data_IF_271961230778
#
_entry.id   IF_271961230778
#
_cell.length_a   1.000
_cell.length_b   1.000
_cell.length_c   1.000
_cell.angle_alpha   90.00
_cell.angle_beta   90.00
_cell.angle_gamma   90.00
#
_symmetry.space_group_name_H-M   'P 1'
#
loop_
_entity.id
_entity.type
_entity.pdbx_description
1 polymer ?
#
# COMPACT_ATOMS: atom_id res chain seq x y z
N UNK A 1 -5.55 -13.07 25.81
CA UNK A 1 -4.44 -11.99 26.47
C UNK A 1 -5.54 -10.76 27.07
N UNK A 2 -5.12 -10.33 28.23
CA UNK A 2 -6.04 -9.16 29.23
C UNK A 2 -4.77 -8.11 28.42
N UNK A 3 -5.74 -6.67 28.37
CA UNK A 3 -5.12 -5.73 28.21
C UNK A 3 -4.38 -5.17 29.21
N UNK A 4 -4.55 -5.52 30.53
CA UNK A 4 -3.79 -5.21 31.69
C UNK A 4 -2.54 -5.73 32.16
N UNK A 5 -2.31 -6.46 30.63
CA UNK A 5 -0.52 -6.76 30.75
C UNK A 5 0.44 -6.30 29.40
N UNK A 6 -0.52 -5.33 29.29
CA UNK A 6 0.49 -4.20 28.56
C UNK A 6 0.78 -2.66 28.91
N UNK A 7 1.58 -2.12 29.60
CA UNK A 7 1.87 -1.42 30.69
C UNK A 7 2.16 0.13 29.62
N UNK A 8 1.16 1.12 29.02
CA UNK A 8 1.69 1.91 29.07
C UNK A 8 0.82 2.40 27.15
N UNK A 9 -0.42 2.36 27.28
CA UNK A 9 -0.98 2.19 25.96
C UNK A 9 -1.21 4.36 25.77
N UNK A 10 -0.01 4.15 24.52
CA UNK A 10 -0.38 6.18 24.41
C UNK A 10 -0.81 6.43 23.65
N UNK A 11 -2.32 7.25 23.96
CA UNK A 11 -3.27 7.81 22.63
C UNK A 11 -2.21 9.43 22.54
N UNK A 12 -3.32 9.34 21.19
CA UNK A 12 -2.75 10.82 20.46
C UNK A 12 -3.51 12.23 20.69
N UNK A 13 -2.91 13.18 21.13
CA UNK A 13 -3.24 14.77 21.31
C UNK A 13 -2.34 15.26 19.74
N UNK A 14 -3.62 15.46 19.03
CA UNK A 14 -3.25 16.12 17.67
C UNK A 14 -2.28 17.05 17.67
N UNK A 15 -2.21 17.93 16.83
CA UNK A 15 -1.47 19.12 16.12
C UNK A 15 -2.99 19.76 15.46
N UNK A 16 -2.93 21.06 15.50
CA UNK A 16 -4.12 21.46 15.57
C UNK A 16 -4.65 22.15 14.12
N UNK A 17 -4.07 21.60 12.98
CA UNK A 17 -4.52 21.94 11.64
C UNK A 17 -5.98 21.03 10.88
N UNK A 18 -6.76 20.56 11.34
CA UNK A 18 -7.95 20.17 10.83
C UNK A 18 -8.49 19.75 11.92
N UNK A 19 -9.65 20.50 12.87
CA UNK A 19 -10.46 20.33 13.75
C UNK A 19 -11.93 19.59 13.71
N UNK A 20 -11.94 19.10 12.16
CA UNK A 20 -12.85 17.96 11.67
C UNK A 20 -12.18 16.67 11.74
N UNK A 21 -10.60 16.10 11.34
CA UNK A 21 -11.03 15.09 11.11
C UNK A 21 -9.89 14.53 12.51
N UNK A 22 -10.40 13.49 13.47
CA UNK A 22 -9.99 12.86 14.63
C UNK A 22 -9.41 11.50 13.72
N UNK A 23 -8.07 11.93 13.30
CA UNK A 23 -7.58 10.43 13.35
C UNK A 23 -7.34 9.39 14.41
N UNK A 24 -6.93 7.86 14.14
CA UNK A 24 -7.34 7.49 15.17
C UNK A 24 -5.61 7.15 15.76
N UNK A 25 -5.89 6.52 16.63
CA UNK A 25 -4.76 6.14 18.18
C UNK A 25 -3.69 5.38 17.29
N UNK A 26 -2.16 5.82 17.30
CA UNK A 26 -1.04 4.92 17.27
C UNK A 26 -1.24 4.23 18.65
N UNK A 27 -1.08 3.00 18.84
CA UNK A 27 -1.17 2.15 19.75
C UNK A 27 0.18 1.97 20.12
N UNK A 28 0.88 2.41 20.87
CA UNK A 28 2.31 1.87 21.36
C UNK A 28 2.28 0.84 22.81
N UNK A 29 2.96 -0.03 23.03
CA UNK A 29 3.31 -0.90 23.94
C UNK A 29 4.88 -1.31 24.40
N UNK A 30 5.03 -1.70 25.33
CA UNK A 30 6.27 -2.13 25.96
C UNK A 30 5.79 -3.61 27.03
N UNK A 31 7.22 -4.68 26.41
CA UNK A 31 7.09 -5.92 26.89
C UNK A 31 8.96 -6.18 27.31
N UNK A 32 9.28 -6.24 28.41
CA UNK A 32 8.60 -6.58 29.87
C UNK A 32 8.28 -4.64 29.73
N UNK A 33 7.48 -4.34 30.87
CA UNK A 33 7.20 -2.43 30.80
C UNK A 33 8.41 -2.16 31.36
N UNK A 34 8.87 -2.18 32.38
CA UNK A 34 10.51 -1.86 32.08
C UNK A 34 11.67 -2.75 31.40
N UNK A 35 12.32 -2.20 30.33
CA UNK A 35 12.95 -3.31 29.50
C UNK A 35 14.31 -3.97 30.49
N UNK A 36 14.92 -5.21 30.01
CA UNK A 36 15.77 -5.35 30.68
C UNK A 36 17.18 -5.16 29.89
N UNK A 37 18.05 -3.82 30.58
CA UNK A 37 19.31 -3.70 29.92
C UNK A 37 20.38 -4.40 29.20
N UNK A 38 20.33 -5.94 29.54
CA UNK A 38 21.04 -7.03 28.91
C UNK A 38 20.12 -7.63 27.78
N UNK A 39 18.87 -7.19 27.40
CA UNK A 39 18.25 -7.95 26.37
C UNK A 39 18.38 -7.39 25.20
N UNK A 40 18.36 -7.30 23.52
CA UNK A 40 18.17 -6.66 22.43
C UNK A 40 16.80 -5.50 22.88
N UNK A 41 16.47 -4.98 22.34
CA UNK A 41 14.85 -4.41 21.94
C UNK A 41 14.53 -4.48 20.32
N UNK A 42 13.35 -5.00 20.08
CA UNK A 42 13.04 -5.42 19.06
C UNK A 42 11.25 -4.57 18.52
N UNK A 43 11.79 -3.64 17.79
CA UNK A 43 10.86 -2.50 17.38
C UNK A 43 9.19 -3.37 16.72
N UNK A 44 8.37 -3.92 17.06
CA UNK A 44 6.77 -4.59 15.95
C UNK A 44 6.58 -3.56 15.55
N UNK A 45 6.21 -3.20 14.43
CA UNK A 45 5.29 -2.53 13.97
C UNK A 45 4.20 -3.32 13.20
N UNK A 46 2.89 -2.65 12.62
CA UNK A 46 1.94 -3.50 12.36
C UNK A 46 0.66 -2.28 11.92
N UNK A 47 -0.17 -2.71 11.92
CA UNK A 47 -1.69 -1.83 11.24
C UNK A 47 -3.14 -2.59 11.69
N UNK A 48 -4.14 -1.27 11.89
CA UNK A 48 -5.23 -2.06 12.55
C UNK A 48 -6.43 -1.37 11.53
N UNK A 49 -6.08 -0.38 11.03
CA UNK A 49 -7.19 -0.37 9.65
C UNK A 49 -7.01 -1.27 8.61
N UNK A 50 -8.11 -0.99 7.89
CA UNK A 50 -8.47 -2.26 6.65
C UNK A 50 -8.61 -1.27 4.99
N UNK A 51 -8.62 -1.81 3.97
CA UNK A 51 -9.45 -0.77 3.15
C UNK A 51 -10.85 -2.08 2.94
N UNK A 52 -12.06 -1.29 2.54
CA UNK A 52 -12.81 -1.90 2.52
C UNK A 52 -13.28 -2.79 1.80
N UNK A 53 -15.02 -3.00 2.42
CA UNK A 53 -15.30 -4.51 1.12
C UNK A 53 -15.65 -4.13 -0.05
N UNK A 54 -14.50 -4.87 -1.20
CA UNK A 54 -14.66 -5.03 -2.31
C UNK A 54 -15.81 -5.98 -2.87
N UNK A 55 -16.10 -6.01 -4.28
CA UNK A 55 -16.96 -6.98 -4.63
C UNK A 55 -16.82 -8.32 -4.85
N UNK A 56 -17.04 -9.40 -5.04
CA UNK A 56 -16.54 -10.81 -5.36
C UNK A 56 -16.77 -11.74 -4.02
N UNK A 57 -17.19 -11.51 -2.66
CA UNK A 57 -17.01 -11.72 -1.75
C UNK A 57 -17.82 -13.06 -1.60
N UNK A 58 -17.49 -14.48 -1.50
CA UNK A 58 -18.06 -15.87 -1.26
C UNK A 58 -18.40 -15.81 0.38
N UNK A 59 -17.92 -15.39 1.35
CA UNK A 59 -18.38 -15.02 2.73
C UNK A 59 -17.94 -13.72 2.87
N UNK A 60 -18.91 -13.16 4.26
CA UNK A 60 -19.27 -11.81 4.52
C UNK A 60 -17.68 -11.35 4.78
N UNK A 61 -17.06 -10.01 4.52
CA UNK A 61 -15.66 -9.84 4.78
C UNK A 61 -15.55 -9.48 6.39
N UNK A 62 -16.58 -9.24 6.69
CA UNK A 62 -16.91 -8.18 8.21
C UNK A 62 -16.86 -9.74 9.50
N UNK A 63 -17.26 -10.93 9.17
CA UNK A 63 -17.29 -12.29 9.64
C UNK A 63 -16.14 -12.90 9.12
N UNK A 64 -14.99 -13.05 9.86
CA UNK A 64 -13.94 -14.44 9.88
C UNK A 64 -14.81 -15.78 10.29
N UNK A 65 -14.31 -16.35 8.82
CA UNK A 65 -15.13 -17.52 8.46
C UNK A 65 -13.93 -18.65 7.91
N UNK A 66 -14.42 -19.55 8.86
CA UNK A 66 -13.42 -20.79 8.04
C UNK A 66 -13.67 -21.55 7.67
N UNK A 67 -12.94 -21.98 6.14
CA UNK A 67 -13.53 -23.00 5.30
C UNK A 67 -12.10 -23.41 4.35
N UNK A 68 -12.24 -24.40 3.77
CA UNK A 68 -11.52 -25.10 3.00
C UNK A 68 -9.53 -24.81 3.54
N UNK A 69 -9.75 -24.87 5.14
CA UNK A 69 -8.22 -24.76 5.77
C UNK A 69 -7.73 -23.34 5.50
N UNK A 70 -8.67 -21.89 5.70
CA UNK A 70 -8.06 -20.87 5.16
C UNK A 70 -9.59 -20.08 6.65
N UNK A 71 -9.26 -19.09 6.68
CA UNK A 71 -9.59 -18.09 7.36
C UNK A 71 -10.01 -16.54 6.31
N UNK A 72 -11.31 -16.82 6.14
CA UNK A 72 -11.76 -15.63 5.20
C UNK A 72 -12.26 -14.37 6.01
N UNK A 73 -11.85 -13.38 5.23
CA UNK A 73 -12.54 -11.84 6.30
C UNK A 73 -11.65 -10.59 5.86
N UNK A 74 -11.56 -9.81 5.71
CA UNK A 74 -11.16 -8.26 5.73
C UNK A 74 -10.24 -8.35 7.14
N UNK A 75 -8.95 -7.93 6.89
CA UNK A 75 -7.57 -8.24 7.50
C UNK A 75 -6.88 -9.08 8.09
N UNK A 76 -7.76 -10.60 7.34
CA UNK A 76 -7.32 -11.56 7.89
C UNK A 76 -5.47 -12.03 7.65
N UNK A 77 -5.10 -11.40 6.74
CA UNK A 77 -3.60 -11.24 6.40
C UNK A 77 -2.80 -10.34 6.33
N UNK A 78 -3.79 -9.11 6.61
CA UNK A 78 -3.45 -7.58 6.14
C UNK A 78 -3.86 -6.57 6.90
N UNK A 79 -3.79 -5.95 8.31
CA UNK A 79 -2.34 -6.60 9.27
C UNK A 79 -2.83 -7.67 10.46
N UNK A 80 -4.16 -7.69 10.45
CA UNK A 80 -4.53 -8.01 11.57
C UNK A 80 -4.38 -9.74 11.89
N UNK A 81 -4.09 -10.35 11.27
CA UNK A 81 -3.57 -12.04 11.29
C UNK A 81 -2.08 -11.78 12.06
N UNK A 82 -0.80 -10.70 11.28
CA UNK A 82 0.41 -11.24 11.44
C UNK A 82 0.63 -10.13 13.01
N UNK A 83 -0.34 -9.14 13.22
CA UNK A 83 -0.47 -8.31 14.57
C UNK A 83 -0.56 -9.34 15.19
N UNK A 84 -1.87 -10.15 15.52
CA UNK A 84 -2.49 -11.05 16.83
C UNK A 84 -1.72 -12.16 16.71
N UNK A 85 -0.48 -12.56 15.63
CA UNK A 85 0.68 -13.65 15.68
C UNK A 85 1.52 -13.45 16.82
N UNK A 86 2.10 -12.03 16.51
CA UNK A 86 2.85 -11.57 17.41
C UNK A 86 2.33 -11.52 19.25
N UNK A 87 1.11 -11.06 19.19
CA UNK A 87 0.47 -11.12 20.27
C UNK A 87 0.66 -12.57 20.86
N UNK A 88 0.06 -13.71 19.99
CA UNK A 88 0.03 -14.89 20.74
C UNK A 88 1.11 -15.37 20.89
N UNK A 89 2.46 -14.91 19.82
CA UNK A 89 3.99 -15.61 20.72
C UNK A 89 4.36 -15.36 21.59
N UNK A 90 3.92 -14.13 22.18
CA UNK A 90 4.06 -13.22 23.45
C UNK A 90 3.27 -14.36 24.65
N UNK A 91 1.89 -14.81 24.38
CA UNK A 91 1.47 -15.71 25.34
C UNK A 91 1.82 -16.77 25.23
N UNK A 92 2.09 -17.17 24.25
CA UNK A 92 3.01 -18.86 24.16
C UNK A 92 3.83 -18.75 25.13
N UNK A 93 4.82 -17.91 25.28
CA UNK A 93 6.45 -17.97 25.84
C UNK A 93 5.70 -17.33 27.39
N UNK A 94 4.72 -16.97 27.55
CA UNK A 94 4.12 -16.57 28.79
C UNK A 94 3.45 -17.68 29.91
N UNK A 95 3.22 -18.61 28.81
CA UNK A 95 2.13 -19.62 29.34
C UNK A 95 3.14 -20.78 29.54
N UNK A 96 4.38 -20.74 28.52
CA UNK A 96 4.95 -22.01 28.55
C UNK A 96 6.16 -21.74 29.83
N UNK A 97 6.08 -20.33 30.43
CA UNK A 97 6.97 -20.10 31.64
C UNK A 97 8.58 -19.64 30.88
N UNK A 98 8.46 -19.54 30.10
CA UNK A 98 9.57 -19.85 29.26
C UNK A 98 9.60 -18.06 28.67
N UNK A 99 11.74 -17.57 29.45
CA UNK A 99 11.95 -15.89 29.29
C UNK A 99 11.44 -15.32 27.89
N UNK A 100 11.02 -14.36 27.56
CA UNK A 100 11.11 -13.94 26.09
C UNK A 100 12.72 -13.26 26.08
N UNK A 101 13.51 -13.76 25.14
CA UNK A 101 14.71 -13.51 24.51
C UNK A 101 15.03 -11.86 24.77
N UNK A 102 14.27 -11.00 24.09
CA UNK A 102 14.12 -10.02 23.61
C UNK A 102 13.47 -8.99 24.23
N UNK A 103 13.26 -7.86 24.68
CA UNK A 103 12.57 -6.65 24.88
C UNK A 103 11.97 -6.67 23.36
N UNK A 104 10.50 -6.21 23.69
CA UNK A 104 9.44 -5.72 22.74
C UNK A 104 9.15 -4.96 22.43
N UNK A 105 9.22 -3.41 21.87
CA UNK A 105 8.25 -2.25 21.81
C UNK A 105 6.99 -2.52 20.54
N UNK A 106 5.99 -2.84 20.75
CA UNK A 106 4.81 -2.37 19.85
C UNK A 106 4.66 -1.46 19.41
N UNK A 107 4.23 -0.77 17.81
CA UNK A 107 3.79 0.46 17.63
C UNK A 107 2.84 -0.03 16.55
N UNK A 108 1.98 0.19 16.85
CA UNK A 108 0.84 -0.46 15.63
C UNK A 108 -0.12 1.11 15.37
N UNK A 109 -0.17 1.04 14.09
CA UNK A 109 -1.11 2.60 13.39
C UNK A 109 -2.25 1.90 13.37
N UNK A 110 -3.48 2.76 12.93
CA UNK A 110 -4.73 2.73 12.01
C UNK A 110 -4.85 3.44 10.79
N UNK A 111 -3.79 4.16 10.27
CA UNK A 111 -3.82 5.18 8.61
C UNK A 111 -3.08 4.39 7.62
N UNK A 112 -2.15 3.29 7.73
CA UNK A 112 -1.55 2.50 6.96
C UNK A 112 -2.45 2.31 5.58
N UNK A 113 -3.24 2.16 5.10
CA UNK A 113 -4.51 1.76 4.11
C UNK A 113 -4.49 3.02 3.55
N UNK A 114 -4.78 4.00 4.45
CA UNK A 114 -4.70 5.42 4.32
C UNK A 114 -3.67 6.33 3.80
N UNK A 115 -2.23 6.17 3.59
CA UNK A 115 -1.24 6.73 3.86
C UNK A 115 -0.22 6.93 4.68
N UNK A 116 -0.67 6.74 6.52
CA UNK A 116 0.03 6.12 7.23
C UNK A 116 0.24 8.02 7.35
N UNK A 117 -1.30 8.21 7.45
CA UNK A 117 -1.17 10.24 7.55
C UNK A 117 -1.50 10.84 9.29
N UNK A 118 -0.10 11.04 9.61
CA UNK A 118 -0.01 11.68 11.08
C UNK A 118 1.63 11.15 11.08
N UNK A 119 1.51 9.66 10.92
CA UNK A 119 2.66 8.23 11.49
C UNK A 119 3.84 9.41 11.54
N UNK A 120 4.20 10.07 10.28
CA UNK A 120 6.23 10.38 10.75
C UNK A 120 6.05 11.78 11.57
N UNK A 121 4.60 12.29 11.97
CA UNK A 121 4.67 13.58 12.75
C UNK A 121 5.16 12.92 14.22
N UNK A 122 4.21 11.44 14.48
CA UNK A 122 4.03 11.24 15.55
C UNK A 122 5.61 10.99 15.70
N UNK A 123 6.02 10.02 14.81
CA UNK A 123 7.20 9.28 14.76
C UNK A 123 8.61 9.72 15.42
N UNK A 124 8.80 11.41 14.76
CA UNK A 124 9.08 12.43 15.12
C UNK A 124 9.08 13.21 16.47
N UNK A 125 7.82 13.17 16.45
CA UNK A 125 7.50 13.98 17.79
C UNK A 125 7.63 13.00 19.29
N UNK A 126 7.62 11.41 19.05
CA UNK A 126 7.86 10.47 20.13
C UNK A 126 9.53 10.31 20.02
N UNK A 127 10.07 10.21 18.76
CA UNK A 127 11.44 9.80 18.43
C UNK A 127 11.96 8.87 20.15
N UNK A 128 12.07 9.47 21.10
CA UNK A 128 12.52 8.87 22.54
C UNK A 128 11.92 7.55 23.00
N UNK A 129 10.54 7.17 22.20
CA UNK A 129 10.25 5.97 22.54
C UNK A 129 11.14 4.90 21.84
N UNK A 130 11.95 5.29 20.62
CA UNK A 130 12.69 4.52 19.99
C UNK A 130 13.97 4.39 19.84
N UNK A 131 14.38 5.17 21.11
CA UNK A 131 16.27 5.36 20.96
C UNK A 131 16.93 3.97 21.39
N UNK A 132 15.99 3.42 22.17
CA UNK A 132 16.48 1.89 22.57
C UNK A 132 16.62 0.61 22.11
N UNK A 133 15.04 1.30 20.12
CA UNK A 133 15.77 -0.07 19.83
C UNK A 133 16.83 -0.61 18.63
N UNK A 134 16.81 -1.64 18.40
CA UNK A 134 17.72 -2.48 18.40
C UNK A 134 17.78 -3.12 16.50
N UNK A 135 16.67 -3.36 16.28
CA UNK A 135 16.44 -3.36 15.44
C UNK A 135 14.41 -3.32 15.04
N UNK A 136 14.07 -3.01 13.57
CA UNK A 136 12.66 -3.33 13.75
C UNK A 136 12.00 -4.57 13.04
N UNK A 137 11.14 -4.99 13.14
CA UNK A 137 10.50 -6.20 12.41
C UNK A 137 9.05 -5.42 12.42
N UNK A 138 8.11 -6.13 10.93
CA UNK A 138 7.14 -5.99 10.35
C UNK A 138 6.94 -7.38 9.47
N UNK A 139 5.78 -7.61 9.92
CA UNK A 139 5.12 -8.88 9.13
C UNK A 139 3.93 -8.60 8.16
N UNK A 140 4.30 -7.47 7.86
CA UNK A 140 2.58 -6.92 6.90
C UNK A 140 3.39 -7.30 5.23
N UNK A 141 3.66 -8.20 4.81
CA UNK A 141 3.79 -8.82 3.47
C UNK A 141 3.64 -9.96 3.38
N UNK A 142 3.49 -10.53 1.58
CA UNK A 142 3.40 -11.50 1.29
C UNK A 142 4.62 -12.77 0.84
N UNK A 143 4.45 -13.74 0.74
CA UNK A 143 5.45 -15.00 0.13
C UNK A 143 5.47 -14.79 -1.31
N UNK A 144 6.00 -14.68 -1.99
CA UNK A 144 6.57 -14.40 -3.36
C UNK A 144 5.49 -15.58 -4.42
N UNK A 145 5.45 -17.08 -3.57
CA UNK A 145 5.16 -18.22 -3.97
C UNK A 145 4.13 -19.00 -2.86
N UNK A 146 3.20 -19.40 -3.03
CA UNK A 146 2.59 -20.63 -2.10
C UNK A 146 3.55 -21.53 -1.26
N UNK A 147 4.69 -21.88 -1.82
CA UNK A 147 5.92 -23.10 -1.44
C UNK A 147 6.78 -22.97 -0.63
N UNK A 148 7.41 -21.56 -0.80
CA UNK A 148 8.37 -21.07 -0.03
C UNK A 148 8.68 -19.65 0.42
N UNK A 149 8.98 -20.04 1.50
CA UNK A 149 8.89 -18.92 2.79
C UNK A 149 9.72 -17.79 1.92
N UNK A 150 9.71 -16.08 2.19
CA UNK A 150 10.75 -14.77 1.82
C UNK A 150 11.01 -14.46 3.26
N UNK A 151 12.14 -13.73 2.84
CA UNK A 151 12.47 -12.38 3.60
C UNK A 151 12.56 -11.22 2.62
N UNK A 152 11.47 -10.51 2.85
CA UNK A 152 11.85 -8.90 2.20
C UNK A 152 12.56 -8.12 2.80
N UNK A 153 13.32 -7.61 2.04
CA UNK A 153 14.51 -6.59 2.61
C UNK A 153 14.38 -5.47 1.74
N UNK A 154 13.43 -5.12 0.90
CA UNK A 154 13.08 -3.68 0.05
C UNK A 154 11.53 -3.85 -0.42
N UNK A 155 10.89 -2.71 -0.55
CA UNK A 155 9.67 -2.27 -0.93
C UNK A 155 9.33 -1.27 -1.88
N UNK A 156 8.87 -1.10 -2.94
CA UNK A 156 8.66 -0.13 -3.54
C UNK A 156 8.45 1.39 -2.95
N UNK A 157 8.39 2.64 -2.89
CA UNK A 157 7.79 3.97 -2.86
C UNK A 157 6.36 3.78 -3.31
N UNK A 158 5.66 4.63 -3.20
CA UNK A 158 4.52 4.76 -3.96
C UNK A 158 3.64 6.02 -3.61
N UNK A 159 3.09 7.10 -4.20
CA UNK A 159 3.12 8.59 -4.61
C UNK A 159 1.54 8.79 -4.82
N UNK A 160 0.88 9.75 -4.33
CA UNK A 160 -0.48 10.50 -4.20
C UNK A 160 -1.32 11.30 -5.16
N UNK A 161 -1.27 11.42 -6.67
CA UNK A 161 -1.99 12.51 -7.22
C UNK A 161 -3.23 12.95 -6.53
N UNK A 162 -3.68 13.97 -7.44
CA UNK A 162 -5.22 13.84 -8.63
C UNK A 162 -4.90 14.52 -10.15
N UNK A 163 -5.53 14.15 -11.32
CA UNK A 163 -5.61 14.87 -12.25
C UNK A 163 -7.15 15.06 -12.23
N UNK A 164 -7.26 16.27 -12.28
CA UNK A 164 -8.72 17.04 -12.34
C UNK A 164 -8.40 17.66 -13.94
N UNK A 165 -9.25 17.21 -14.85
CA UNK A 165 -9.60 17.87 -16.09
C UNK A 165 -11.24 18.69 -15.92
N UNK A 166 -11.22 20.06 -16.21
CA UNK A 166 -12.58 20.43 -15.45
C UNK A 166 -13.04 21.57 -17.53
N UNK A 167 -13.86 22.10 -17.86
CA UNK A 167 -14.65 22.64 -18.72
C UNK A 167 -14.00 23.93 -17.58
N UNK A 168 -13.40 25.40 -18.07
CA UNK A 168 -13.51 26.82 -17.68
C UNK A 168 -14.77 27.45 -18.21
N UNK A 169 -15.51 28.00 -17.20
CA UNK A 169 -16.65 28.72 -17.15
C UNK A 169 -16.39 30.08 -17.51
N UNK A 170 -17.10 30.83 -18.16
CA UNK A 170 -16.94 32.80 -18.27
C UNK A 170 -17.39 32.77 -17.30
N UNK A 171 -17.01 34.04 -17.08
CA UNK A 171 -16.83 35.43 -15.94
C UNK A 171 -18.44 35.30 -15.73
N UNK A 172 -18.71 35.42 -14.21
CA UNK A 172 -20.20 35.11 -13.38
C UNK A 172 -20.52 33.58 -14.07
N UNK A 173 -20.26 32.48 -14.50
CA UNK A 173 -21.41 31.46 -15.00
C UNK A 173 -20.79 30.58 -13.84
N UNK A 174 -21.24 29.26 -14.21
CA UNK A 174 -21.15 28.49 -13.10
C UNK A 174 -20.95 26.80 -14.52
N UNK A 175 -20.27 26.10 -13.88
CA UNK A 175 -20.19 24.75 -15.24
C UNK A 175 -21.78 24.50 -15.35
N UNK A 176 -21.90 24.02 -16.60
CA UNK A 176 -23.09 23.45 -17.29
C UNK A 176 -22.64 22.42 -17.56
N UNK A 177 -23.62 21.09 -17.02
CA UNK A 177 -23.75 19.60 -18.02
C UNK A 177 -24.07 20.01 -19.36
N UNK A 178 -22.98 19.75 -20.60
CA UNK A 178 -23.54 19.24 -21.99
C UNK A 178 -24.15 18.22 -22.17
N UNK A 179 -25.30 18.43 -23.55
CA UNK A 179 -26.34 17.68 -23.58
C UNK A 179 -25.24 17.00 -25.23
N UNK A 180 -24.43 15.82 -25.07
CA UNK A 180 -23.98 15.27 -25.77
C UNK A 180 -24.14 15.03 -27.72
N UNK A 181 -25.59 15.13 -27.44
CA UNK A 181 -26.52 14.98 -28.92
C UNK A 181 -26.22 16.73 -29.38
N UNK A 182 -25.91 17.71 -29.14
CA UNK A 182 -26.38 18.89 -29.33
C UNK A 182 -24.49 19.51 -29.01
N UNK A 183 -23.76 19.10 -28.46
CA UNK A 183 -21.97 19.83 -28.21
C UNK A 183 -21.34 19.16 -28.46
N UNK A 184 -21.53 17.46 -28.52
CA UNK A 184 -20.78 16.33 -29.44
C UNK A 184 -20.08 16.69 -30.40
N UNK A 185 -18.33 16.82 -30.55
CA UNK A 185 -17.97 17.59 -31.57
C UNK A 185 -17.85 18.54 -32.16
N UNK A 186 -18.22 19.62 -31.11
CA UNK A 186 -18.26 21.20 -31.28
C UNK A 186 -17.50 21.75 -29.86
N UNK A 187 -17.05 20.38 -29.05
CA UNK A 187 -16.87 21.28 -28.25
C UNK A 187 -15.28 20.38 -27.31
N UNK A 188 -14.52 21.14 -26.67
CA UNK A 188 -13.32 19.62 -25.83
C UNK A 188 -14.00 19.23 -24.79
N UNK A 189 -14.38 17.94 -24.90
CA UNK A 189 -14.76 17.41 -23.66
C UNK A 189 -13.64 16.88 -22.59
N UNK A 190 -14.01 16.85 -21.45
CA UNK A 190 -13.02 16.51 -20.47
C UNK A 190 -12.59 15.17 -20.90
N UNK A 191 -13.28 14.10 -20.89
CA UNK A 191 -13.24 12.41 -21.07
C UNK A 191 -11.92 12.64 -22.14
N UNK A 192 -12.26 13.04 -23.55
CA UNK A 192 -11.11 12.69 -24.65
C UNK A 192 -9.64 13.62 -24.24
N UNK A 193 -9.88 14.76 -23.29
CA UNK A 193 -8.52 15.16 -22.66
C UNK A 193 -7.70 14.06 -21.75
N UNK A 194 -8.61 13.48 -21.11
CA UNK A 194 -7.99 12.59 -20.31
C UNK A 194 -7.60 11.12 -20.88
N UNK A 195 -8.17 10.94 -21.67
CA UNK A 195 -7.86 9.33 -22.26
C UNK A 195 -6.66 10.01 -22.80
N UNK A 196 -6.12 11.26 -23.75
CA UNK A 196 -5.58 10.97 -24.45
C UNK A 196 -4.29 11.82 -23.51
N UNK A 197 -4.53 12.30 -22.36
CA UNK A 197 -3.70 12.55 -21.85
C UNK A 197 -2.68 11.34 -20.77
N UNK A 198 -3.76 9.91 -20.55
CA UNK A 198 -3.62 9.23 -19.66
C UNK A 198 -2.47 7.95 -20.60
N UNK A 199 -3.36 8.06 -21.78
CA UNK A 199 -2.37 7.47 -22.93
C UNK A 199 -1.25 7.89 -23.04
N UNK A 200 -0.51 8.90 -22.70
CA UNK A 200 0.92 9.35 -22.47
C UNK A 200 1.29 9.01 -21.17
N UNK A 201 0.88 8.69 -20.62
CA UNK A 201 1.56 8.12 -19.27
C UNK A 201 2.71 6.72 -19.38
N UNK A 202 2.36 5.92 -20.10
CA UNK A 202 2.95 4.20 -20.23
C UNK A 202 2.26 3.27 -21.85
N UNK A 203 3.34 3.32 -22.22
CA UNK A 203 2.83 2.38 -23.38
C UNK A 203 2.34 0.93 -22.88
N UNK A 204 1.89 -0.30 -24.02
CA UNK A 204 1.18 -1.10 -24.30
C UNK A 204 1.99 -2.17 -23.62
N UNK A 205 3.54 -2.35 -23.05
CA UNK A 205 4.07 -2.99 -22.41
C UNK A 205 5.04 -2.08 -21.11
N UNK A 206 4.20 -1.31 -20.53
CA UNK A 206 4.47 -0.96 -18.95
C UNK A 206 5.15 0.47 -18.90
N UNK A 207 6.45 0.35 -19.97
CA UNK A 207 7.41 1.63 -20.32
C UNK A 207 6.92 2.79 -20.07
N UNK A 208 6.78 3.65 -18.83
CA UNK A 208 6.88 4.89 -18.38
C UNK A 208 7.35 6.10 -19.66
N UNK A 209 6.26 6.92 -20.26
CA UNK A 209 6.59 7.96 -21.30
C UNK A 209 6.99 9.15 -20.32
N UNK A 210 6.82 9.61 -18.85
CA UNK A 210 7.16 10.89 -18.73
C UNK A 210 8.53 11.44 -18.58
N UNK A 211 8.95 12.30 -19.25
CA UNK A 211 10.37 12.83 -19.56
C UNK A 211 11.21 12.45 -18.13
N UNK A 212 12.48 12.04 -18.06
CA UNK A 212 13.35 12.01 -17.09
C UNK A 212 13.07 10.69 -16.12
N UNK A 213 12.15 9.62 -16.06
CA UNK A 213 12.37 9.25 -15.23
C UNK A 213 13.03 7.82 -15.30
N UNK A 214 13.67 7.92 -16.44
CA UNK A 214 14.63 6.68 -16.63
C UNK A 214 15.90 6.93 -16.18
N UNK A 215 16.32 8.34 -16.45
CA UNK A 215 17.68 9.04 -15.72
C UNK A 215 17.40 9.25 -14.20
N UNK A 216 16.26 8.63 -13.24
CA UNK A 216 16.15 8.60 -12.19
C UNK A 216 16.86 6.82 -11.20
N UNK A 217 16.51 5.90 -12.19
CA UNK A 217 16.60 4.59 -11.92
C UNK A 217 17.95 4.01 -11.49
N UNK A 218 18.26 3.64 -10.42
CA UNK A 218 19.66 3.20 -10.16
C UNK A 218 19.94 2.00 -11.52
N UNK A 219 21.47 1.94 -11.70
CA UNK A 219 21.64 1.07 -12.83
C UNK A 219 21.85 -0.31 -11.75
N UNK A 220 21.47 -1.46 -13.26
CA UNK A 220 21.53 -2.67 -12.48
C UNK A 220 23.06 -3.03 -12.56
N UNK A 221 23.43 -3.87 -11.28
CA UNK A 221 24.59 -3.92 -11.39
C UNK A 221 24.61 -5.92 -11.65
N UNK A 222 25.62 -6.95 -11.90
CA UNK A 222 25.74 -7.97 -11.90
C UNK A 222 25.55 -8.56 -10.93
N UNK A 223 25.96 -8.28 -9.84
CA UNK A 223 25.34 -8.77 -8.50
C UNK A 223 24.19 -8.99 -8.14
N UNK A 224 23.62 -7.52 -8.62
CA UNK A 224 21.92 -7.52 -8.39
C UNK A 224 21.16 -8.74 -9.91
N UNK A 225 21.61 -8.90 -10.62
CA UNK A 225 21.31 -9.85 -11.10
C UNK A 225 21.38 -11.35 -11.50
N UNK A 226 22.84 -11.61 -10.69
CA UNK A 226 22.35 -12.71 -10.13
C UNK A 226 21.52 -13.44 -8.99
N UNK A 227 21.22 -12.60 -8.37
CA UNK A 227 20.20 -12.74 -7.06
C UNK A 227 19.10 -13.23 -7.61
N UNK A 228 18.37 -13.08 -8.86
CA UNK A 228 17.12 -13.44 -9.14
C UNK A 228 17.30 -14.71 -10.07
N UNK A 229 18.38 -15.53 -10.11
CA UNK A 229 19.11 -16.77 -10.67
C UNK A 229 17.86 -18.17 -9.66
N UNK A 230 18.36 -17.73 -8.06
CA UNK A 230 17.92 -18.87 -7.02
C UNK A 230 16.15 -18.44 -6.90
N UNK A 231 15.20 -17.73 -7.38
CA UNK A 231 14.48 -17.11 -6.89
C UNK A 231 13.51 -18.48 -7.60
N UNK A 232 12.38 -18.81 -6.63
CA UNK A 232 11.31 -19.87 -6.51
C UNK A 232 10.31 -19.15 -7.21
N UNK A 233 10.41 -18.68 -8.36
CA UNK A 233 8.98 -18.20 -9.31
C UNK A 233 9.40 -18.32 -11.00
N UNK A 234 7.94 -18.80 -11.20
CA UNK A 234 8.02 -19.11 -12.60
C UNK A 234 6.51 -18.80 -13.73
N UNK A 235 6.52 -18.29 -14.54
CA UNK A 235 5.39 -17.68 -15.55
C UNK A 235 4.36 -18.83 -15.65
N UNK A 236 4.17 -19.80 -15.54
CA UNK A 236 3.04 -20.84 -15.53
C UNK A 236 1.96 -19.95 -13.90
N UNK A 237 2.72 -20.49 -12.91
CA UNK A 237 2.34 -20.13 -11.59
C UNK A 237 2.30 -18.71 -11.79
N UNK A 238 1.98 -17.94 -11.82
CA UNK A 238 2.00 -16.16 -12.36
C UNK A 238 1.17 -16.29 -12.82
N UNK A 239 1.38 -16.81 -14.54
CA UNK A 239 -0.66 -17.23 -14.97
C UNK A 239 -1.71 -17.49 -14.75
N UNK A 240 -1.55 -19.06 -13.58
CA UNK A 240 -2.70 -19.27 -12.70
C UNK A 240 -3.24 -18.38 -11.51
N UNK A 241 -1.99 -17.48 -11.31
CA UNK A 241 -2.46 -16.91 -10.09
C UNK A 241 -3.49 -15.61 -10.46
N UNK A 242 -2.80 -15.05 -11.70
CA UNK A 242 -3.68 -13.98 -12.14
C UNK A 242 -4.76 -14.77 -13.30
N UNK A 243 -5.19 -15.88 -13.40
CA UNK A 243 -6.15 -16.59 -14.06
C UNK A 243 -5.78 -16.19 -15.91
N UNK A 244 -5.17 -15.58 -16.47
CA UNK A 244 -4.80 -15.24 -17.58
C UNK A 244 -3.51 -15.25 -18.12
N UNK A 245 -3.09 -14.99 -19.40
CA UNK A 245 -1.83 -14.96 -20.23
C UNK A 245 -1.41 -13.22 -20.22
N UNK A 246 -2.16 -12.39 -19.41
CA UNK A 246 -2.03 -11.08 -19.85
C UNK A 246 -0.29 -10.41 -18.91
N UNK A 247 0.52 -11.50 -18.64
CA UNK A 247 2.08 -11.30 -18.56
C UNK A 247 2.99 -10.05 -19.57
N UNK A 248 3.08 -9.24 -19.12
CA UNK A 248 3.61 -7.95 -20.16
C UNK A 248 5.32 -8.75 -19.68
N UNK A 249 5.78 -9.67 -19.28
CA UNK A 249 7.66 -10.17 -19.51
C UNK A 249 7.20 -11.44 -19.95
N UNK A 250 7.92 -12.14 -20.99
CA UNK A 250 8.05 -13.44 -21.30
C UNK A 250 9.16 -14.19 -20.17
N UNK A 251 9.49 -13.71 -19.11
CA UNK A 251 10.59 -14.38 -18.19
C UNK A 251 10.23 -14.19 -17.01
N UNK A 252 10.43 -15.19 -15.92
CA UNK A 252 10.48 -15.18 -14.91
C UNK A 252 11.25 -13.84 -13.97
N UNK A 253 12.96 -13.65 -14.70
CA UNK A 253 14.00 -12.72 -14.14
C UNK A 253 13.59 -11.27 -14.68
N UNK A 254 12.81 -11.36 -15.84
CA UNK A 254 12.34 -9.41 -15.84
C UNK A 254 11.37 -9.32 -15.30
N UNK A 255 10.38 -10.26 -15.37
CA UNK A 255 9.08 -10.27 -14.13
C UNK A 255 9.47 -9.35 -13.13
N UNK A 256 10.44 -10.57 -12.31
CA UNK A 256 10.45 -9.60 -11.13
C UNK A 256 11.74 -8.79 -10.63
N UNK A 257 12.24 -8.29 -11.57
CA UNK A 257 12.83 -7.03 -11.66
C UNK A 257 12.08 -6.08 -12.19
N UNK A 258 10.73 -5.96 -13.19
CA UNK A 258 9.64 -4.92 -13.20
C UNK A 258 8.48 -4.84 -11.88
N UNK A 259 8.92 -5.93 -10.90
CA UNK A 259 7.49 -5.96 -9.62
C UNK A 259 8.86 -5.11 -8.70
N UNK A 260 9.90 -5.54 -8.42
CA UNK A 260 11.13 -4.94 -7.78
C UNK A 260 11.76 -3.12 -7.79
N UNK A 261 12.24 -3.62 -8.64
CA UNK A 261 13.13 -2.46 -8.96
C UNK A 261 12.63 -1.31 -9.84
N UNK A 262 12.17 -1.57 -11.31
CA UNK A 262 11.74 -0.83 -11.64
C UNK A 262 10.44 0.04 -11.65
N UNK A 263 10.61 1.12 -12.30
CA UNK A 263 9.55 2.04 -11.85
C UNK A 263 7.82 1.43 -12.61
N UNK A 264 6.85 1.68 -11.81
CA UNK A 264 5.60 1.29 -13.12
C UNK A 264 4.19 2.42 -12.65
N UNK A 265 3.70 2.10 -13.60
CA UNK A 265 2.29 3.36 -13.27
C UNK A 265 1.58 2.47 -13.38
N UNK A 266 0.10 2.70 -12.30
CA UNK A 266 -1.00 2.26 -12.42
C UNK A 266 -1.97 3.11 -12.22
N UNK A 267 -3.33 3.69 -12.99
CA UNK A 267 -4.18 4.08 -13.49
C UNK A 267 -5.35 3.48 -13.32
N UNK A 268 -5.79 3.22 -12.12
CA UNK A 268 -7.28 3.33 -11.56
C UNK A 268 -7.99 4.14 -11.81
N UNK A 269 -9.19 3.57 -12.95
CA UNK A 269 -10.01 4.61 -13.02
C UNK A 269 -11.58 3.88 -13.03
N UNK A 270 -12.29 4.58 -12.13
CA UNK A 270 -13.80 5.09 -11.76
C UNK A 270 -13.70 5.51 -12.79
N UNK A 271 -14.35 5.09 -13.87
CA UNK A 271 -15.22 5.91 -14.83
C UNK A 271 -16.66 5.31 -14.23
N UNK A 272 -17.87 6.55 -14.03
CA UNK A 272 -19.07 6.35 -13.98
C UNK A 272 -19.64 6.68 -15.29
N UNK A 273 -19.44 4.77 -15.90
CA UNK A 273 -20.37 4.84 -17.46
C UNK A 273 -21.75 4.79 -17.22
N UNK A 274 -22.60 4.90 -18.02
CA UNK A 274 -23.81 5.46 -18.28
C UNK A 274 -24.59 4.35 -18.77
N UNK A 275 -24.60 3.53 -18.28
CA UNK A 275 -24.91 2.02 -18.41
C UNK A 275 -26.51 1.62 -18.53
N UNK A 276 -27.11 2.85 -19.42
CA UNK A 276 -28.61 2.45 -19.84
C UNK A 276 -28.94 3.00 -21.62
N UNK A 277 -29.04 2.07 -22.24
CA UNK A 277 -29.26 1.90 -23.53
C UNK A 277 -30.65 2.97 -23.68
N UNK A 278 -31.34 3.03 -23.04
CA UNK A 278 -32.88 3.85 -23.27
C UNK A 278 -32.76 5.30 -23.13
N UNK A 279 -31.79 5.36 -22.06
CA UNK A 279 -32.10 7.20 -21.51
C UNK A 279 -30.40 7.82 -22.01
N UNK A 280 -30.67 7.77 -23.65
CA UNK A 280 -30.05 8.74 -24.52
C UNK A 280 -30.92 10.34 -24.63
N UNK A 281 -31.69 10.34 -23.81
CA UNK A 281 -32.86 11.82 -23.91
C UNK A 281 -32.84 12.67 -23.06
N UNK A 282 -31.92 12.27 -21.59
CA UNK A 282 -31.80 13.70 -20.80
C UNK A 282 -30.03 14.04 -20.72
N UNK A 283 -29.83 15.20 -20.52
CA UNK A 283 -28.01 15.98 -20.47
C UNK A 283 -27.86 14.85 -19.88
N UNK A 284 -26.62 14.45 -20.30
CA UNK A 284 -24.86 13.81 -19.12
C UNK A 284 -24.67 15.13 -18.56
N UNK A 285 -24.35 14.62 -17.34
CA UNK A 285 -23.85 14.89 -16.22
C UNK A 285 -21.78 14.85 -16.55
N UNK A 286 -20.97 15.43 -17.00
CA UNK A 286 -20.33 15.63 -15.47
C UNK A 286 -19.81 16.93 -15.25
N UNK A 287 -19.40 17.10 -14.00
CA UNK A 287 -18.98 18.48 -14.03
C UNK A 287 -17.09 18.72 -13.34
N UNK A 288 -16.52 17.29 -13.21
CA UNK A 288 -15.36 17.18 -13.52
C UNK A 288 -15.09 15.77 -13.31
N UNK A 289 -13.88 15.59 -13.78
CA UNK A 289 -13.53 14.38 -13.72
C UNK A 289 -12.08 14.21 -12.61
N UNK A 290 -11.94 13.49 -11.63
CA UNK A 290 -11.27 13.75 -10.63
C UNK A 290 -10.39 12.13 -10.65
N UNK A 291 -9.16 11.38 -11.05
CA UNK A 291 -8.85 10.67 -10.93
C UNK A 291 -7.53 10.81 -10.23
N UNK A 292 -7.24 9.70 -8.95
CA UNK A 292 -6.36 9.94 -7.80
C UNK A 292 -4.91 9.00 -8.67
N UNK A 293 -3.49 9.76 -8.89
CA UNK A 293 -2.70 8.94 -9.59
C UNK A 293 -1.16 8.84 -8.45
N UNK A 294 0.08 8.77 -8.93
CA UNK A 294 1.62 8.78 -8.93
C UNK A 294 2.00 10.56 -7.96
N UNK A 295 1.70 11.15 -7.14
CA UNK A 295 2.25 12.82 -6.42
C UNK A 295 3.52 12.21 -5.32
N UNK A 296 4.33 13.26 -5.41
CA UNK A 296 5.52 13.02 -4.62
C UNK A 296 6.45 12.85 -5.07
N UNK A 297 7.71 13.49 -4.19
CA UNK A 297 8.82 13.44 -4.69
C UNK A 297 9.71 11.91 -5.18
N UNK A 298 10.20 11.68 -6.35
CA UNK A 298 10.90 10.35 -7.18
C UNK A 298 11.97 9.76 -6.15
N UNK A 299 11.71 9.54 -5.07
CA UNK A 299 12.92 8.39 -4.26
C UNK A 299 12.76 7.26 -4.86
N UNK A 300 13.54 6.85 -5.95
CA UNK A 300 13.53 5.60 -6.37
C UNK A 300 14.48 4.62 -5.52
N UNK A 301 14.17 3.70 -5.31
CA UNK A 301 14.56 2.43 -4.44
C UNK A 301 16.10 2.87 -4.99
N UNK A 302 17.19 3.56 -3.88
CA UNK A 302 18.52 3.12 -3.70
C UNK A 302 18.46 1.78 -3.22
N UNK A 303 19.33 0.83 -4.00
CA UNK A 303 19.55 -0.57 -2.94
C UNK A 303 20.39 -0.04 -1.96
N UNK A 304 20.15 -0.15 -0.60
CA UNK A 304 21.16 0.20 0.67
C UNK A 304 22.05 -0.79 0.73
N UNK A 305 23.04 -0.20 0.42
CA UNK A 305 24.19 -0.86 -0.27
C UNK A 305 24.31 -1.60 1.04
N UNK A 306 24.25 -2.55 1.67
CA UNK A 306 24.44 -3.71 2.79
C UNK A 306 26.15 -3.82 2.80
N UNK A 307 26.38 -3.18 3.79
CA UNK A 307 28.10 -2.77 3.86
C UNK A 307 28.37 -4.26 4.61
N UNK A 308 28.89 -4.47 4.05
CA UNK A 308 29.47 -6.35 4.41
C UNK A 308 30.82 -5.87 5.47
N UNK A 309 30.48 -5.24 6.26
CA UNK A 309 31.43 -4.97 7.61
C UNK A 309 31.26 -6.41 8.17
N UNK A 310 32.59 -6.56 8.64
CA UNK A 310 32.83 -7.72 9.31
C UNK A 310 32.61 -7.72 10.77
#
# INVERSE_FOLDING_TARGET
MSLDSLDHVFTRNQPDTDPVLKLPDVIVAKYPATPDPKKRTILIYGHYDVQPEGEGWTHSAWKLTEADGKLYGRGSTDDKGPVLAWLNALEAYQKAAVDVPVNLLFCFEGMEESGSVGFSEFAQKHKDLFTNVNAACISDNYWLTTRKPCLTYGLRGVNYFTITIAQKPLPGHKPVPLHSGIYGGTVHEPMTELVIMLSKLADSKGNIQVPGIDGLVDTVTPDEIAQYQDINFNMDEFSNTIGSEAAIYATAKDTLMHRWRYPSTHAPMEIPLYHDPRHQRRGSQPKSYNIHLPEGDWEVLRPNSANHGR
#
